data_IF_545750882556
#
_entry.id   IF_545750882556
#
_cell.length_a   1.000
_cell.length_b   1.000
_cell.length_c   1.000
_cell.angle_alpha   90.00
_cell.angle_beta   90.00
_cell.angle_gamma   90.00
#
_symmetry.space_group_name_H-M   'P 1'
#
loop_
_entity.id
_entity.type
_entity.pdbx_description
1 polymer ?
#
# COMPACT_ATOMS: atom_id res chain seq x y z
N UNK A 1 -15.13 30.28 0.69
CA UNK A 1 -14.94 29.71 -0.15
C UNK A 1 -15.65 28.38 -0.86
N UNK A 2 -16.89 28.24 -1.89
CA UNK A 2 -17.60 27.51 -2.26
C UNK A 2 -16.70 26.02 -2.86
N UNK A 3 -17.15 25.23 -2.42
CA UNK A 3 -16.63 23.59 -2.88
C UNK A 3 -16.78 23.41 -4.34
N UNK A 4 -16.30 22.79 -4.82
CA UNK A 4 -16.16 21.95 -6.30
C UNK A 4 -16.90 20.75 -6.37
N UNK A 5 -17.46 20.64 -7.51
CA UNK A 5 -18.31 19.38 -7.49
C UNK A 5 -17.36 18.12 -7.17
N UNK A 6 -16.08 18.49 -7.39
CA UNK A 6 -14.90 17.50 -7.19
C UNK A 6 -14.67 16.76 -5.53
N UNK A 7 -14.72 17.89 -4.97
CA UNK A 7 -14.72 17.97 -3.75
C UNK A 7 -16.12 17.53 -2.86
N UNK A 8 -17.81 17.93 -3.74
CA UNK A 8 -18.62 17.44 -3.11
C UNK A 8 -18.87 16.07 -3.55
N UNK A 9 -18.68 15.84 -4.51
CA UNK A 9 -18.29 13.73 -5.20
C UNK A 9 -17.48 13.32 -4.14
N UNK A 10 -16.16 13.83 -3.89
CA UNK A 10 -15.26 12.99 -2.75
C UNK A 10 -15.42 12.84 -1.57
N UNK A 11 -16.19 13.90 -0.91
CA UNK A 11 -16.49 13.72 0.35
C UNK A 11 -18.09 13.16 0.84
N UNK A 12 -18.74 12.73 -0.57
CA UNK A 12 -19.90 12.18 -0.55
C UNK A 12 -19.86 10.96 -0.42
N UNK A 13 -18.65 10.18 -1.45
CA UNK A 13 -18.30 8.79 -1.77
C UNK A 13 -17.29 8.50 -0.77
N UNK A 14 -16.07 9.45 -0.36
CA UNK A 14 -14.77 8.92 0.00
C UNK A 14 -13.83 8.13 -0.61
N UNK A 15 -14.42 8.28 -2.18
CA UNK A 15 -13.47 7.93 -3.01
C UNK A 15 -12.64 9.15 -3.90
N UNK A 16 -11.37 8.81 -3.80
CA UNK A 16 -10.96 9.33 -5.29
C UNK A 16 -10.91 9.07 -6.71
N UNK A 17 -10.70 9.78 -6.91
CA UNK A 17 -10.79 10.36 -8.96
C UNK A 17 -10.48 8.51 -9.32
N UNK A 18 -9.60 8.18 -8.73
CA UNK A 18 -9.54 6.46 -9.39
C UNK A 18 -9.77 5.48 -8.69
N UNK A 19 -11.29 6.01 -7.88
CA UNK A 19 -12.31 4.70 -7.24
C UNK A 19 -11.43 4.40 -5.78
N UNK A 20 -10.49 5.12 -5.21
CA UNK A 20 -9.73 4.35 -4.45
C UNK A 20 -10.31 5.43 -2.91
N UNK A 21 -10.46 4.57 -1.84
CA UNK A 21 -10.23 5.32 -0.42
C UNK A 21 -9.89 6.49 -0.58
N UNK A 22 -10.20 7.48 -0.13
CA UNK A 22 -9.74 8.54 0.10
C UNK A 22 -9.09 8.30 1.98
N UNK A 23 -7.81 8.63 1.95
CA UNK A 23 -7.03 8.33 3.69
C UNK A 23 -6.84 9.95 3.98
N UNK A 24 -6.74 10.09 5.10
CA UNK A 24 -5.61 10.81 6.04
C UNK A 24 -4.14 10.50 6.29
N UNK A 25 -3.64 11.27 6.52
CA UNK A 25 -1.79 10.71 6.19
C UNK A 25 -1.80 9.37 7.35
N UNK A 26 -2.41 9.72 8.23
CA UNK A 26 -2.09 8.67 9.21
C UNK A 26 -2.71 7.34 9.09
N UNK A 27 -3.89 7.23 8.35
CA UNK A 27 -4.33 6.05 7.88
C UNK A 27 -4.32 5.45 6.98
N UNK A 28 -3.11 6.58 5.57
CA UNK A 28 -2.63 5.87 4.83
C UNK A 28 -1.05 5.19 5.46
N UNK A 29 -0.28 5.64 6.69
CA UNK A 29 0.93 4.95 7.19
C UNK A 29 0.27 3.83 7.54
N UNK A 30 -1.30 4.08 8.54
CA UNK A 30 -1.15 2.59 8.70
C UNK A 30 -1.66 1.34 7.98
N UNK A 31 -2.13 1.69 6.93
CA UNK A 31 -2.17 0.68 5.61
C UNK A 31 -0.96 0.33 4.97
N UNK A 32 0.00 1.32 4.66
CA UNK A 32 1.13 0.93 4.24
C UNK A 32 2.19 -0.15 5.09
N UNK A 33 1.64 0.06 6.18
CA UNK A 33 1.99 -0.54 7.68
C UNK A 33 2.28 -2.42 7.38
N UNK A 34 0.89 -2.65 6.81
CA UNK A 34 0.62 -3.96 6.49
C UNK A 34 1.40 -4.43 5.61
N UNK A 35 1.97 -4.13 4.63
CA UNK A 35 2.77 -4.45 4.01
C UNK A 35 3.87 -5.57 4.51
N UNK A 36 4.13 -6.94 4.25
CA UNK A 36 5.06 -7.73 5.40
C UNK A 36 6.02 -8.28 4.73
N UNK A 37 7.47 -8.13 5.26
CA UNK A 37 8.41 -9.26 4.56
C UNK A 37 8.47 -10.69 5.42
N UNK A 38 8.11 -11.27 4.84
CA UNK A 38 8.42 -12.14 5.33
C UNK A 38 9.70 -13.33 4.69
N UNK A 39 10.92 -13.93 5.73
CA UNK A 39 11.04 -15.02 5.73
C UNK A 39 10.80 -16.72 6.20
N UNK A 40 10.99 -17.13 5.12
CA UNK A 40 10.01 -18.52 5.21
C UNK A 40 11.07 -19.17 4.96
N UNK A 41 11.23 -20.53 6.09
CA UNK A 41 12.27 -21.86 6.15
C UNK A 41 11.03 -23.00 5.91
N UNK A 42 11.59 -24.14 5.11
CA UNK A 42 10.71 -25.16 5.13
C UNK A 42 11.62 -26.24 5.62
N UNK A 43 10.98 -27.34 6.87
CA UNK A 43 11.07 -28.21 7.07
C UNK A 43 12.00 -29.06 6.65
N UNK A 44 12.15 -29.28 4.90
CA UNK A 44 12.92 -30.26 4.49
C UNK A 44 14.23 -29.67 4.31
N UNK A 45 14.66 -28.12 4.61
CA UNK A 45 15.93 -27.81 4.14
C UNK A 45 15.65 -26.39 4.93
N UNK A 46 16.00 -26.53 6.50
CA UNK A 46 16.08 -25.37 7.67
C UNK A 46 17.12 -23.86 6.95
N UNK A 47 17.86 -24.58 6.53
CA UNK A 47 18.53 -23.63 5.95
C UNK A 47 18.94 -22.91 4.76
N UNK A 48 17.49 -23.59 4.29
CA UNK A 48 17.20 -22.46 3.24
C UNK A 48 16.14 -21.40 3.60
N UNK A 49 16.65 -20.27 2.90
CA UNK A 49 15.97 -19.23 2.76
C UNK A 49 14.79 -18.83 1.80
N UNK A 50 13.65 -18.44 2.03
CA UNK A 50 12.76 -17.79 0.62
C UNK A 50 12.32 -16.73 1.64
N UNK A 51 12.63 -15.70 0.67
CA UNK A 51 12.33 -14.18 1.40
C UNK A 51 11.14 -13.86 -0.20
N UNK A 52 10.12 -13.33 0.47
CA UNK A 52 8.88 -12.95 -0.02
C UNK A 52 8.22 -11.70 0.67
N UNK A 53 7.67 -10.60 0.06
CA UNK A 53 6.91 -9.86 0.29
C UNK A 53 5.27 -10.49 -0.06
N UNK A 54 4.38 -10.09 0.85
CA UNK A 54 2.83 -9.94 1.00
C UNK A 54 2.66 -9.28 -0.25
N UNK A 55 1.35 -9.79 -1.41
CA UNK A 55 0.77 -8.95 -2.41
C UNK A 55 -0.06 -7.68 -1.88
N UNK A 56 0.80 -6.75 -2.28
CA UNK A 56 0.20 -5.13 -1.97
C UNK A 56 -1.14 -4.70 -2.64
N UNK A 57 -1.98 -3.88 -1.81
CA UNK A 57 -3.24 -3.76 -1.91
C UNK A 57 -3.06 -2.68 -2.97
N UNK A 58 -4.32 -2.11 -3.81
CA UNK A 58 -4.31 -1.41 -4.85
C UNK A 58 -3.47 -0.03 -4.60
N UNK A 59 -4.07 0.49 -3.09
CA UNK A 59 -3.82 1.29 -2.55
C UNK A 59 -2.52 1.45 -2.00
N UNK A 60 -1.43 0.80 -1.70
CA UNK A 60 -0.15 0.03 -1.74
C UNK A 60 0.54 0.72 -2.77
N UNK A 61 0.02 0.19 -3.81
CA UNK A 61 0.70 0.47 -4.93
C UNK A 61 0.66 1.58 -5.54
N UNK A 62 -0.45 1.66 -5.83
CA UNK A 62 -0.52 3.44 -6.21
C UNK A 62 0.53 4.38 -5.44
N UNK A 63 0.44 4.47 -3.74
CA UNK A 63 1.36 5.07 -3.19
C UNK A 63 3.02 4.95 -3.60
N UNK A 64 2.99 3.65 -3.62
CA UNK A 64 4.52 3.56 -4.02
C UNK A 64 5.13 3.77 -5.38
N UNK A 65 4.28 3.84 -6.36
CA UNK A 65 4.56 4.37 -7.49
C UNK A 65 4.63 5.95 -7.69
N UNK A 66 3.21 6.71 -6.56
CA UNK A 66 3.25 8.32 -6.72
C UNK A 66 4.86 8.23 -6.11
N UNK A 67 5.48 7.83 -4.71
CA UNK A 67 6.66 8.39 -4.22
C UNK A 67 7.72 7.61 -4.97
N UNK A 68 7.87 7.19 -6.17
CA UNK A 68 9.02 6.29 -6.71
C UNK A 68 9.88 5.19 -5.91
N UNK A 69 9.04 4.50 -5.04
CA UNK A 69 10.00 3.18 -4.33
C UNK A 69 9.38 1.99 -4.62
N UNK A 70 9.76 1.76 -4.73
CA UNK A 70 10.08 -0.51 -4.90
C UNK A 70 10.25 -0.94 -3.72
N UNK A 71 8.82 -1.67 -2.70
CA UNK A 71 8.95 -2.53 -1.86
C UNK A 71 10.00 -4.02 -2.62
N UNK A 72 9.82 -4.66 -3.34
CA UNK A 72 10.82 -5.50 -4.14
C UNK A 72 11.69 -5.38 -4.07
N UNK A 73 12.15 -4.15 -4.39
CA UNK A 73 13.47 -4.03 -4.67
C UNK A 73 14.78 -3.45 -3.19
N UNK A 74 13.75 -4.16 -1.62
CA UNK A 74 14.51 -3.51 -0.51
C UNK A 74 15.51 -5.12 -0.45
N UNK A 75 16.60 -5.38 -0.74
CA UNK A 75 17.81 -6.36 -0.54
C UNK A 75 18.42 -5.37 0.77
N UNK A 76 17.97 -5.33 1.41
CA UNK A 76 18.61 -5.22 2.95
C UNK A 76 19.80 -6.10 3.39
#
# INVERSE_FOLDING_TARGET
>A
ARRSDQARAKDATRLGEDGLPVHSFRTLLDDLATLAYNVCHTPLNPQAKIVMITRPTPIQEKAFRLLNVSPVACTQ
#
